data_IF_059606381526
#
_entry.id   IF_059606381526
#
_cell.length_a   1.000
_cell.length_b   1.000
_cell.length_c   1.000
_cell.angle_alpha   90.00
_cell.angle_beta   90.00
_cell.angle_gamma   90.00
#
_symmetry.space_group_name_H-M   'P 1'
#
loop_
_entity.id
_entity.type
_entity.pdbx_description
1 polymer ?
#
# COMPACT_ATOMS: atom_id res chain seq x y z
N UNK A 1 -10.13 12.29 9.70
CA UNK A 1 -9.60 11.11 9.29
C UNK A 1 -9.85 10.89 7.99
N UNK A 2 -8.76 10.03 7.19
CA UNK A 2 -8.38 9.77 6.09
C UNK A 2 -8.95 8.43 5.63
N UNK A 3 -9.12 7.49 4.58
CA UNK A 3 -9.31 6.33 4.71
C UNK A 3 -9.60 5.81 2.76
N UNK A 4 -8.96 4.56 2.48
CA UNK A 4 -8.62 4.57 1.62
C UNK A 4 -9.97 2.86 1.06
N UNK A 5 -10.40 3.44 -0.46
CA UNK A 5 -11.43 2.26 -0.73
C UNK A 5 -11.24 1.84 -2.33
N UNK A 6 -11.03 0.90 -2.31
CA UNK A 6 -10.80 -0.16 -3.41
C UNK A 6 -12.29 -0.43 -4.21
N UNK A 7 -12.88 -0.02 -5.31
CA UNK A 7 -13.78 -0.08 -5.73
C UNK A 7 -13.61 -1.04 -7.66
N UNK A 8 -14.53 -1.84 -8.07
CA UNK A 8 -14.30 -2.61 -9.02
C UNK A 8 -15.91 -2.15 -9.89
N UNK A 9 -15.46 -1.74 -10.92
CA UNK A 9 -17.09 -1.65 -12.20
C UNK A 9 -17.06 -2.63 -13.13
N UNK A 10 -18.24 -2.81 -13.24
CA UNK A 10 -18.91 -3.90 -14.34
C UNK A 10 -18.05 -5.32 -13.86
N UNK A 11 -18.62 -5.67 -12.66
CA UNK A 11 -18.60 -6.72 -12.18
C UNK A 11 -19.70 -7.68 -12.45
N UNK A 12 -19.84 -9.09 -12.90
CA UNK A 12 -20.78 -10.35 -13.65
C UNK A 12 -20.46 -11.11 -12.54
N UNK A 13 -21.13 -12.14 -12.78
CA UNK A 13 -21.36 -13.42 -11.91
C UNK A 13 -22.23 -14.27 -12.78
N UNK A 14 -22.57 -15.41 -12.44
CA UNK A 14 -23.43 -16.73 -13.38
C UNK A 14 -23.76 -17.53 -12.06
N UNK A 15 -23.94 -16.95 -10.94
CA UNK A 15 -24.95 -17.65 -9.70
C UNK A 15 -26.02 -16.51 -9.63
N UNK A 16 -26.94 -17.16 -9.21
CA UNK A 16 -28.38 -16.57 -8.58
C UNK A 16 -28.40 -15.33 -7.82
N UNK A 17 -27.00 -15.31 -7.01
CA UNK A 17 -26.61 -14.15 -6.25
C UNK A 17 -26.06 -12.84 -6.93
N UNK A 18 -26.06 -12.76 -8.23
CA UNK A 18 -26.16 -11.62 -9.08
C UNK A 18 -27.20 -11.60 -9.71
N UNK A 19 -28.54 -12.08 -9.37
CA UNK A 19 -29.68 -11.86 -9.92
C UNK A 19 -29.96 -10.60 -9.31
N UNK A 20 -30.80 -9.24 -9.94
CA UNK A 20 -31.54 -8.18 -9.34
C UNK A 20 -33.30 -8.47 -9.27
N UNK A 21 -33.62 -7.94 -8.32
CA UNK A 21 -35.13 -7.67 -8.63
C UNK A 21 -35.50 -6.42 -8.89
N UNK A 22 -36.27 -6.26 -10.09
CA UNK A 22 -36.43 -5.46 -10.87
C UNK A 22 -37.95 -5.30 -10.47
N UNK A 23 -38.70 -3.72 -9.67
CA UNK A 23 -39.26 -3.44 -9.48
C UNK A 23 -40.69 -2.92 -10.60
N UNK A 24 -39.60 -1.99 -11.51
CA UNK A 24 -40.06 -1.36 -12.86
C UNK A 24 -40.78 -2.34 -14.07
N UNK A 25 -40.86 -3.68 -13.48
CA UNK A 25 -41.74 -4.30 -14.67
C UNK A 25 -42.79 -4.19 -14.72
N UNK A 26 -42.75 -4.27 -16.32
CA UNK A 26 -44.25 -3.91 -16.96
C UNK A 26 -44.62 -2.15 -16.86
N UNK A 27 -43.80 -1.26 -16.49
CA UNK A 27 -43.85 -0.09 -16.72
C UNK A 27 -44.94 0.67 -15.66
N UNK A 28 -45.53 -0.04 -14.59
CA UNK A 28 -46.09 0.59 -13.57
C UNK A 28 -46.04 1.99 -13.19
N UNK A 29 -44.75 2.04 -13.03
CA UNK A 29 -44.18 3.12 -12.60
C UNK A 29 -43.30 4.16 -13.22
N UNK A 30 -43.71 4.47 -14.28
CA UNK A 30 -42.52 4.91 -15.69
C UNK A 30 -42.01 4.50 -16.04
N UNK A 31 -41.25 4.45 -16.94
CA UNK A 31 -40.27 4.68 -17.79
C UNK A 31 -38.71 4.67 -16.80
N UNK A 32 -38.04 4.03 -17.04
CA UNK A 32 -36.86 3.37 -16.15
C UNK A 32 -35.37 2.97 -16.73
N UNK A 33 -35.53 3.97 -18.02
CA UNK A 33 -34.13 3.50 -18.61
C UNK A 33 -34.23 2.22 -19.29
N UNK A 34 -35.30 1.46 -20.04
CA UNK A 34 -35.70 0.05 -20.08
C UNK A 34 -35.87 -0.76 -19.49
N UNK A 35 -35.59 -1.01 -17.98
CA UNK A 35 -35.61 -1.83 -17.00
C UNK A 35 -37.65 -2.38 -16.70
N UNK A 36 -38.32 -1.16 -17.23
CA UNK A 36 -39.38 -1.40 -17.16
C UNK A 36 -40.10 -2.28 -18.18
N UNK A 37 -39.22 -2.88 -19.44
CA UNK A 37 -39.30 -4.03 -20.33
C UNK A 37 -38.91 -5.40 -19.39
N UNK A 38 -37.62 -5.39 -18.78
CA UNK A 38 -37.12 -7.21 -18.28
C UNK A 38 -37.83 -7.18 -17.47
N UNK A 39 -37.60 -8.69 -16.90
CA UNK A 39 -38.66 -9.12 -15.75
C UNK A 39 -38.46 -9.09 -14.65
N UNK A 40 -39.46 -9.56 -13.72
CA UNK A 40 -39.26 -9.64 -12.09
C UNK A 40 -37.74 -9.66 -11.55
N UNK A 41 -37.16 -10.90 -12.29
CA UNK A 41 -36.14 -10.98 -12.06
C UNK A 41 -35.19 -10.85 -13.01
N UNK A 42 -34.10 -10.06 -13.45
CA UNK A 42 -33.00 -9.68 -14.29
C UNK A 42 -31.84 -11.08 -13.63
N UNK A 43 -31.73 -12.39 -14.99
CA UNK A 43 -31.03 -13.00 -14.74
C UNK A 43 -29.57 -12.37 -14.61
N UNK A 44 -28.45 -13.05 -13.71
CA UNK A 44 -26.97 -12.70 -13.09
C UNK A 44 -26.59 -12.45 -14.74
N UNK A 45 -26.67 -13.20 -15.85
CA UNK A 45 -26.79 -12.82 -17.14
C UNK A 45 -26.43 -11.44 -18.15
N UNK A 46 -27.34 -10.78 -17.09
CA UNK A 46 -27.88 -9.44 -18.22
C UNK A 46 -26.96 -8.35 -17.20
N UNK A 47 -26.57 -8.89 -15.85
CA UNK A 47 -26.16 -7.65 -14.76
C UNK A 47 -24.70 -7.16 -15.03
N UNK A 48 -24.53 -6.10 -14.92
CA UNK A 48 -22.89 -5.59 -14.35
C UNK A 48 -22.96 -4.91 -13.33
N UNK A 49 -22.54 -4.87 -12.22
CA UNK A 49 -22.47 -4.24 -11.27
C UNK A 49 -21.43 -2.97 -11.10
N UNK A 50 -21.38 -2.13 -11.20
CA UNK A 50 -20.71 -0.89 -10.63
C UNK A 50 -19.98 -0.19 -9.61
N UNK A 51 -19.16 0.17 -9.24
CA UNK A 51 -18.47 0.45 -8.19
C UNK A 51 -18.77 -0.40 -6.71
N UNK A 52 -18.46 -1.75 -7.01
CA UNK A 52 -18.81 -2.74 -6.04
C UNK A 52 -17.47 -2.73 -5.27
N UNK A 53 -17.44 -2.09 -3.71
CA UNK A 53 -16.41 -2.56 -3.26
C UNK A 53 -15.68 -3.71 -2.99
N UNK A 54 -14.64 -3.66 -3.70
CA UNK A 54 -13.41 -4.49 -2.94
C UNK A 54 -13.19 -4.66 -1.59
N UNK A 55 -12.18 -3.61 -1.12
CA UNK A 55 -11.77 -3.00 -0.03
C UNK A 55 -12.44 -1.85 0.62
N UNK A 56 -12.34 -1.89 2.27
CA UNK A 56 -12.55 -0.51 3.12
C UNK A 56 -11.46 -0.47 3.80
N UNK A 57 -10.37 0.04 4.07
CA UNK A 57 -8.94 -0.10 4.23
C UNK A 57 -9.13 0.04 6.14
N UNK A 58 -9.83 1.12 6.48
CA UNK A 58 -9.46 1.54 7.78
C UNK A 58 -11.31 1.14 8.52
N UNK A 59 -12.31 0.24 7.50
CA UNK A 59 -13.66 -0.23 8.08
C UNK A 59 -13.94 1.87 8.09
N UNK A 60 -15.71 1.88 8.94
CA UNK A 60 -16.40 3.04 8.09
C UNK A 60 -15.62 4.35 9.08
N UNK A 61 -14.70 3.77 10.09
CA UNK A 61 -14.22 5.02 10.55
C UNK A 61 -13.28 5.64 9.90
N UNK A 62 -12.70 5.39 9.01
CA UNK A 62 -11.31 5.76 8.65
C UNK A 62 -10.07 5.75 9.19
N UNK A 63 -8.87 5.66 9.31
CA UNK A 63 -7.60 5.78 10.22
C UNK A 63 -7.67 6.79 10.87
N UNK A 64 -7.47 5.92 12.30
CA UNK A 64 -7.35 7.06 13.01
C UNK A 64 -5.93 7.73 13.07
N UNK A 65 -5.54 8.63 13.42
CA UNK A 65 -3.90 9.52 13.44
C UNK A 65 -3.94 9.80 11.83
N UNK A 66 -4.57 9.50 10.95
CA UNK A 66 -4.27 9.86 9.16
C UNK A 66 -3.81 11.19 9.32
N UNK A 67 -3.89 12.17 10.30
CA UNK A 67 -2.92 14.08 10.05
C UNK A 67 -2.83 14.35 11.54
N UNK A 68 -1.62 15.03 11.30
CA UNK A 68 -1.52 15.85 12.71
C UNK A 68 -3.01 16.71 13.25
N UNK A 69 -2.23 16.46 14.89
CA UNK A 69 -3.23 17.77 15.15
C UNK A 69 -3.73 18.74 15.20
N UNK A 70 -2.73 19.56 13.93
CA UNK A 70 -2.99 20.98 13.64
C UNK A 70 -2.45 20.49 11.96
N UNK A 71 -2.90 21.19 11.16
CA UNK A 71 -2.91 21.54 9.80
C UNK A 71 -2.88 23.01 9.26
N UNK A 72 -1.89 23.10 8.62
CA UNK A 72 -1.88 24.56 7.90
C UNK A 72 -2.33 24.18 6.83
N UNK A 73 -2.51 25.56 6.00
CA UNK A 73 -2.99 25.60 4.53
C UNK A 73 -1.19 25.34 3.99
N UNK A 74 -1.22 24.71 2.71
CA UNK A 74 -0.12 23.93 1.97
C UNK A 74 0.29 23.32 2.50
N UNK A 75 0.19 22.47 3.61
CA UNK A 75 0.94 20.92 4.32
C UNK A 75 0.34 19.90 3.62
N UNK A 76 1.19 18.58 3.55
CA UNK A 76 0.65 17.66 3.02
C UNK A 76 0.92 16.85 3.56
N UNK A 77 -0.03 15.37 3.52
CA UNK A 77 -0.42 14.02 4.78
C UNK A 77 -0.11 12.98 3.88
N UNK A 78 0.45 12.45 4.50
CA UNK A 78 1.14 11.12 3.61
C UNK A 78 0.56 9.49 4.50
N UNK A 79 -0.45 9.29 4.20
CA UNK A 79 -1.01 7.60 4.81
C UNK A 79 -0.73 6.75 3.62
N UNK A 80 0.33 5.45 3.82
CA UNK A 80 0.59 4.74 3.47
C UNK A 80 -0.52 3.28 3.27
N UNK A 81 -0.42 2.77 2.33
CA UNK A 81 -1.97 1.48 2.29
C UNK A 81 -1.45 0.17 1.20
N UNK A 82 -0.87 -0.72 2.25
CA UNK A 82 -0.61 -1.83 0.96
C UNK A 82 -2.19 -3.23 0.50
N UNK A 83 -2.46 -3.72 -0.19
CA UNK A 83 -3.29 -4.27 -0.61
C UNK A 83 -2.64 -5.38 -1.06
N UNK A 84 -3.41 -6.55 -1.44
CA UNK A 84 -2.99 -7.77 -2.21
C UNK A 84 -4.57 -7.49 -3.12
N UNK A 85 -3.86 -7.45 -4.86
CA UNK A 85 -5.24 -7.35 -5.27
C UNK A 85 -5.87 -8.89 -6.10
N UNK A 86 -6.91 -9.41 -6.01
CA UNK A 86 -7.34 -10.94 -5.67
C UNK A 86 -7.25 -10.96 -7.43
N UNK A 87 -6.42 -12.10 -7.73
CA UNK A 87 -6.35 -12.46 -9.68
C UNK A 87 -7.42 -12.55 -10.33
N UNK A 88 -8.95 -12.76 -9.73
CA UNK A 88 -10.48 -12.82 -10.28
C UNK A 88 -10.82 -11.44 -10.28
N UNK A 89 -9.85 -10.55 -10.04
CA UNK A 89 -10.59 -9.09 -10.23
C UNK A 89 -9.57 -8.33 -11.43
N UNK A 90 -10.93 -7.60 -12.12
CA UNK A 90 -10.18 -6.49 -13.21
C UNK A 90 -9.58 -5.56 -13.01
N UNK A 91 -8.27 -5.68 -13.11
CA UNK A 91 -7.36 -4.61 -12.68
C UNK A 91 -7.42 -3.18 -13.31
N UNK A 92 -8.26 -3.33 -14.80
CA UNK A 92 -8.56 -2.33 -15.52
C UNK A 92 -9.84 -1.61 -15.09
N UNK A 93 -10.33 -2.11 -14.34
CA UNK A 93 -11.80 -1.62 -13.63
C UNK A 93 -11.95 -1.42 -12.38
N UNK A 94 -10.88 -2.01 -11.87
CA UNK A 94 -10.67 -1.29 -10.17
C UNK A 94 -10.07 0.03 -10.55
N UNK A 95 -11.22 1.07 -9.33
CA UNK A 95 -10.64 2.16 -8.87
C UNK A 95 -10.12 2.63 -7.02
N UNK A 96 -9.79 3.45 -7.13
CA UNK A 96 -8.93 3.72 -5.51
C UNK A 96 -9.82 4.70 -5.42
N UNK A 97 -10.54 5.20 -4.27
CA UNK A 97 -11.06 6.26 -3.58
C UNK A 97 -10.39 6.69 -2.23
N UNK A 98 -9.57 7.80 -2.62
CA UNK A 98 -9.20 8.57 -1.04
C UNK A 98 -10.90 9.31 -0.25
N UNK A 99 -10.88 9.10 0.71
CA UNK A 99 -11.83 9.92 1.46
C UNK A 99 -11.00 10.48 2.70
N UNK A 100 -11.77 11.82 2.80
CA UNK A 100 -11.90 12.18 4.19
C UNK A 100 -12.74 12.81 4.56
N UNK A 101 -12.78 12.14 6.41
CA UNK A 101 -14.34 11.86 7.05
C UNK A 101 -13.64 12.92 8.33
N UNK A 102 -15.13 13.52 8.61
CA UNK A 102 -15.59 14.11 10.45
C UNK A 102 -16.04 12.66 11.20
N UNK A 103 -14.79 12.08 11.87
CA UNK A 103 -15.03 11.30 12.42
C UNK A 103 -16.49 11.46 13.67
N UNK A 104 -16.54 12.75 13.71
CA UNK A 104 -17.63 13.29 15.03
C UNK A 104 -18.81 13.02 14.41
N UNK A 105 -18.99 13.49 13.09
CA UNK A 105 -20.14 13.07 12.62
C UNK A 105 -20.27 12.32 11.46
N UNK A 106 -19.41 11.12 11.46
CA UNK A 106 -20.32 10.39 10.32
C UNK A 106 -19.97 10.96 8.83
N UNK A 107 -19.78 11.97 8.66
CA UNK A 107 -19.59 12.70 6.95
C UNK A 107 -18.50 12.52 6.59
N UNK A 108 -18.37 12.39 5.25
CA UNK A 108 -17.62 12.64 3.96
C UNK A 108 -17.41 14.21 3.87
N UNK A 109 -15.96 14.87 3.73
CA UNK A 109 -15.85 15.82 3.47
C UNK A 109 -15.41 16.39 2.64
N UNK A 110 -14.58 15.29 1.89
CA UNK A 110 -14.29 15.38 0.71
C UNK A 110 -13.53 14.00 0.30
N UNK A 111 -13.65 13.53 -0.94
CA UNK A 111 -12.99 12.52 -1.90
C UNK A 111 -12.63 12.49 -3.19
N UNK A 112 -11.76 11.94 -3.81
CA UNK A 112 -11.33 11.90 -4.85
C UNK A 112 -10.98 10.34 -5.69
N UNK A 113 -11.27 10.65 -6.91
CA UNK A 113 -11.49 8.73 -7.61
C UNK A 113 -10.31 9.26 -8.19
N UNK A 114 -9.65 8.07 -8.24
CA UNK A 114 -8.33 7.44 -9.37
C UNK A 114 -8.60 6.03 -10.20
N UNK A 115 -8.12 5.46 -11.75
CA UNK A 115 -8.22 3.97 -11.66
C UNK A 115 -6.80 4.02 -11.16
N UNK A 116 -7.06 2.26 -11.04
CA UNK A 116 -5.57 1.86 -10.05
C UNK A 116 -4.69 1.63 -11.77
N UNK A 117 -5.14 1.15 -12.28
CA UNK A 117 -3.95 1.03 -13.82
C UNK A 117 -3.40 2.60 -14.49
N UNK A 118 -4.00 4.19 -13.74
CA UNK A 118 -3.35 5.17 -13.31
C UNK A 118 -2.38 5.18 -12.48
N UNK A 119 -2.54 4.77 -11.46
CA UNK A 119 -1.29 4.99 -10.10
C UNK A 119 -0.08 3.94 -10.58
N UNK A 120 -0.51 2.44 -11.07
CA UNK A 120 0.46 1.66 -11.94
C UNK A 120 1.26 2.07 -13.03
N UNK A 121 0.90 2.73 -14.08
CA UNK A 121 1.37 3.28 -15.30
C UNK A 121 2.17 4.51 -15.08
N UNK A 122 2.10 5.49 -13.91
CA UNK A 122 3.01 6.07 -13.74
C UNK A 122 4.28 6.03 -13.20
N UNK A 123 5.57 6.26 -13.79
CA UNK A 123 6.88 6.04 -13.03
C UNK A 123 6.81 7.17 -11.76
N UNK A 124 5.87 6.11 -10.42
CA UNK A 124 6.10 6.84 -8.98
C UNK A 124 7.48 7.38 -9.37
N UNK A 125 7.41 8.58 -9.21
CA UNK A 125 8.91 9.42 -8.03
C UNK A 125 8.95 8.43 -7.15
N UNK A 126 9.72 7.05 -7.26
CA UNK A 126 10.22 6.05 -6.52
C UNK A 126 11.00 6.41 -5.59
N UNK A 127 10.56 7.45 -5.08
CA UNK A 127 11.40 8.01 -3.49
C UNK A 127 10.77 7.20 -2.11
N UNK A 128 9.55 6.36 -2.61
CA UNK A 128 9.06 5.35 -1.98
C UNK A 128 9.18 4.43 -2.49
N UNK A 129 10.31 3.52 -1.97
CA UNK A 129 10.68 2.04 -2.40
C UNK A 129 10.58 1.32 -1.47
N UNK A 130 8.69 0.86 -1.34
CA UNK A 130 9.01 -0.46 -0.17
C UNK A 130 8.20 -1.02 -0.89
N UNK A 131 8.96 -1.89 -2.05
CA UNK A 131 8.78 -3.52 -2.28
C UNK A 131 8.98 -4.32 -1.07
N UNK A 132 7.78 -4.54 -0.57
CA UNK A 132 8.14 -5.80 0.49
C UNK A 132 7.14 -6.59 -0.24
N UNK A 133 7.88 -8.10 -1.06
CA UNK A 133 7.32 -9.12 -1.50
C UNK A 133 8.27 -10.10 -0.08
N UNK A 134 6.96 -10.20 1.08
CA UNK A 134 7.91 -10.65 2.08
C UNK A 134 6.53 -11.50 2.62
N UNK A 135 5.44 -12.78 2.28
CA UNK A 135 4.89 -13.44 2.84
C UNK A 135 5.15 -13.48 4.45
N UNK A 136 3.75 -13.29 5.18
CA UNK A 136 3.26 -13.64 6.26
C UNK A 136 4.37 -12.63 7.51
N UNK A 137 3.37 -11.95 8.49
CA UNK A 137 3.98 -12.12 10.04
C UNK A 137 4.78 -10.84 10.25
N UNK A 138 4.53 -9.82 10.79
CA UNK A 138 4.99 -9.06 11.96
C UNK A 138 5.60 -7.32 10.52
N UNK A 139 4.50 -6.56 10.07
CA UNK A 139 4.54 -5.40 9.57
C UNK A 139 4.70 -4.23 11.22
N UNK A 140 5.58 -5.09 11.95
CA UNK A 140 5.77 -3.85 13.53
C UNK A 140 7.27 -3.47 13.17
N UNK A 141 8.03 -3.96 12.58
CA UNK A 141 9.74 -3.68 12.01
C UNK A 141 9.85 -2.53 11.34
N UNK A 142 9.43 -2.64 10.63
CA UNK A 142 10.15 -1.12 9.61
C UNK A 142 10.16 -0.58 9.78
N UNK A 143 9.82 0.62 10.56
CA UNK A 143 9.43 1.70 11.46
C UNK A 143 11.01 1.56 12.21
N UNK A 144 12.01 0.46 12.86
CA UNK A 144 13.01 0.06 13.76
C UNK A 144 14.46 0.72 13.26
N UNK A 145 14.38 1.00 11.69
CA UNK A 145 15.89 0.66 10.82
C UNK A 145 15.58 1.82 9.95
N UNK A 146 16.92 3.09 11.15
CA UNK A 146 17.31 4.29 10.10
C UNK A 146 18.58 4.29 8.99
N UNK A 147 18.87 4.73 8.43
CA UNK A 147 19.98 4.81 7.33
C UNK A 147 20.03 6.01 7.05
N UNK A 148 21.46 6.48 7.39
CA UNK A 148 22.00 7.77 7.54
C UNK A 148 23.32 8.01 7.54
N UNK A 149 23.99 9.48 7.07
CA UNK A 149 23.37 10.13 5.62
C UNK A 149 23.03 9.10 4.15
N UNK A 150 22.34 9.09 4.04
CA UNK A 150 21.62 8.82 3.23
C UNK A 150 21.03 9.69 1.35
N UNK A 151 22.11 10.71 1.26
CA UNK A 151 23.16 9.78 0.10
C UNK A 151 24.59 9.96 1.14
N UNK A 152 24.94 8.55 1.27
CA UNK A 152 26.63 8.51 1.91
C UNK A 152 28.03 8.79 1.20
N UNK A 153 28.92 9.24 1.80
CA UNK A 153 30.01 9.29 1.07
C UNK A 153 31.03 8.51 1.73
N UNK A 154 31.88 8.39 2.77
CA UNK A 154 32.76 7.16 3.58
C UNK A 154 31.94 6.56 4.00
N UNK A 155 31.07 7.10 5.23
CA UNK A 155 30.00 6.09 5.88
C UNK A 155 28.81 6.81 5.95
N UNK A 156 28.16 5.03 6.36
CA UNK A 156 27.08 5.45 6.48
C UNK A 156 26.56 5.17 8.32
N UNK A 157 25.74 5.08 8.94
CA UNK A 157 24.98 5.00 9.91
C UNK A 157 23.46 4.19 9.67
N UNK A 158 23.24 2.96 10.86
CA UNK A 158 22.13 1.90 10.59
C UNK A 158 21.65 2.50 11.76
N UNK A 159 20.74 2.92 13.01
CA UNK A 159 20.13 2.71 13.89
C UNK A 159 19.36 1.55 13.39
N UNK A 160 19.44 1.02 14.71
CA UNK A 160 18.70 -0.41 14.97
C UNK A 160 17.89 -0.30 16.32
N UNK A 161 16.93 -0.44 16.82
CA UNK A 161 16.04 -0.78 18.04
C UNK A 161 14.96 -2.16 17.63
N UNK A 162 15.50 -3.08 18.66
CA UNK A 162 15.04 -4.03 19.09
C UNK A 162 14.47 -4.48 20.51
N UNK A 163 13.72 -5.23 20.55
CA UNK A 163 12.75 -5.62 21.64
C UNK A 163 13.18 -6.46 22.71
N UNK A 164 13.44 -7.48 21.86
CA UNK A 164 13.98 -8.74 22.05
C UNK A 164 15.19 -9.07 21.32
N UNK A 165 16.71 -10.00 22.18
CA UNK A 165 17.49 -10.36 21.96
C UNK A 165 17.61 -11.19 20.49
N UNK A 166 18.05 -10.80 19.29
CA UNK A 166 17.53 -11.07 17.61
C UNK A 166 18.64 -10.96 16.92
N UNK A 167 18.89 -12.55 16.44
CA UNK A 167 20.34 -12.58 15.36
C UNK A 167 20.52 -11.62 13.95
N UNK A 168 21.11 -10.64 14.29
CA UNK A 168 21.79 -9.61 12.86
C UNK A 168 22.44 -9.97 11.77
N UNK A 169 22.18 -9.92 10.76
CA UNK A 169 22.81 -10.00 9.43
C UNK A 169 22.33 -8.91 8.80
N UNK A 170 24.12 -8.23 8.33
CA UNK A 170 23.45 -7.30 7.20
C UNK A 170 24.18 -7.95 6.02
N UNK A 171 23.59 -7.27 4.61
CA UNK A 171 24.60 -7.79 3.06
C UNK A 171 23.64 -6.53 2.56
N UNK A 172 25.19 -5.60 1.88
CA UNK A 172 24.59 -4.62 0.86
C UNK A 172 25.29 -5.36 -0.78
N UNK A 173 24.12 -5.23 -1.65
CA UNK A 173 23.89 -5.66 -2.92
C UNK A 173 23.78 -4.14 -3.64
N UNK A 174 24.38 -4.68 -5.16
CA UNK A 174 24.37 -3.43 -5.92
C UNK A 174 22.84 -3.85 -7.00
N UNK A 175 22.78 -2.99 -7.70
CA UNK A 175 21.17 -2.82 -8.69
C UNK A 175 21.08 -4.29 -9.46
N UNK A 176 22.15 -5.29 -9.68
CA UNK A 176 22.17 -6.14 -10.18
C UNK A 176 21.98 -7.60 -9.35
N UNK A 177 21.63 -7.39 -7.78
CA UNK A 177 21.94 -8.39 -7.03
C UNK A 177 22.94 -9.05 -6.61
N UNK A 178 24.68 -8.62 -7.10
CA UNK A 178 25.83 -8.76 -6.59
C UNK A 178 25.71 -8.42 -5.10
N UNK A 179 26.01 -9.27 -4.35
CA UNK A 179 26.52 -9.29 -2.90
C UNK A 179 28.09 -8.24 -2.68
N UNK A 180 28.34 -7.19 -2.32
CA UNK A 180 29.92 -6.83 -2.05
C UNK A 180 29.92 -6.63 -0.23
N UNK A 181 29.35 -6.25 0.47
CA UNK A 181 29.43 -6.69 1.88
C UNK A 181 28.39 -7.92 2.45
N UNK A 182 28.77 -8.06 3.51
CA UNK A 182 28.19 -9.27 4.40
C UNK A 182 28.73 -8.89 5.73
N UNK A 183 27.87 -8.58 6.89
CA UNK A 183 28.31 -8.61 8.36
C UNK A 183 27.66 -9.00 9.03
N UNK A 184 27.96 -9.92 9.67
CA UNK A 184 27.55 -10.78 10.63
C UNK A 184 28.01 -10.15 12.33
N UNK A 185 26.43 -9.39 12.92
CA UNK A 185 26.34 -8.93 14.13
C UNK A 185 26.34 -9.80 15.56
N UNK A 186 25.72 -10.85 15.45
CA UNK A 186 25.05 -11.88 15.85
C UNK A 186 23.68 -11.29 16.80
N UNK A 187 24.34 -11.64 18.17
CA UNK A 187 22.43 -11.13 18.84
C UNK A 187 22.82 -9.78 19.33
N UNK A 188 21.95 -9.34 19.11
CA UNK A 188 21.91 -7.85 18.97
C UNK A 188 20.43 -7.73 20.05
N UNK A 189 20.39 -6.23 21.17
CA UNK A 189 19.23 -6.38 21.42
C UNK A 189 18.99 -4.46 22.32
N UNK A 190 17.88 -3.73 22.13
CA UNK A 190 17.45 -2.37 22.37
C UNK A 190 18.37 -1.65 21.29
N UNK A 191 18.15 0.08 21.47
CA UNK A 191 19.02 0.78 20.46
C UNK A 191 20.40 0.29 20.24
N UNK A 192 20.90 0.57 18.75
CA UNK A 192 22.31 0.09 18.08
C UNK A 192 22.27 0.60 17.56
N UNK A 193 23.40 1.17 17.13
CA UNK A 193 23.98 2.14 15.82
C UNK A 193 25.15 1.63 15.30
N UNK A 194 25.02 0.65 13.89
CA UNK A 194 25.77 0.48 13.53
C UNK A 194 26.41 0.83 11.95
N UNK A 195 27.40 1.22 12.41
CA UNK A 195 28.77 1.69 11.14
C UNK A 195 28.77 0.96 10.04
N UNK A 196 28.70 1.49 8.92
CA UNK A 196 29.07 1.00 7.42
C UNK A 196 30.24 1.72 6.67
N UNK A 197 31.01 1.25 6.21
CA UNK A 197 32.22 1.65 5.96
C UNK A 197 31.67 1.88 4.48
N UNK A 198 31.44 3.62 3.35
CA UNK A 198 31.28 3.21 2.43
C UNK A 198 32.16 3.66 1.44
N UNK A 199 33.23 3.92 1.85
CA UNK A 199 34.75 4.35 1.05
C UNK A 199 35.11 3.63 -0.05
N UNK A 200 34.48 1.75 -0.04
CA UNK A 200 35.19 1.41 -1.18
C UNK A 200 34.07 0.79 -2.26
N UNK A 201 32.87 1.23 -2.01
CA UNK A 201 32.00 1.15 -2.32
C UNK A 201 31.80 2.28 -3.88
N UNK A 202 31.47 1.56 -5.08
CA UNK A 202 31.63 2.85 -5.75
C UNK A 202 30.26 3.76 -5.89
N UNK A 203 30.42 5.06 -6.75
CA UNK A 203 29.14 5.77 -6.61
C UNK A 203 28.26 5.09 -7.78
N UNK A 204 26.81 5.04 -6.68
CA UNK A 204 25.44 4.30 -7.73
C UNK A 204 24.32 4.19 -6.32
N UNK A 205 23.99 3.29 -6.45
CA UNK A 205 22.64 2.53 -5.67
C UNK A 205 22.97 1.25 -5.53
N UNK A 206 22.58 1.14 -4.28
CA UNK A 206 22.65 -0.14 -3.90
C UNK A 206 21.33 -1.15 -2.20
N UNK A 207 21.34 -2.01 -2.40
CA UNK A 207 20.35 -2.58 -1.77
C UNK A 207 20.88 -2.89 -0.03
N UNK A 208 20.39 -2.24 0.82
CA UNK A 208 21.10 -2.97 2.19
C UNK A 208 20.00 -3.47 2.46
N UNK A 209 20.25 -4.59 2.88
CA UNK A 209 19.36 -5.74 3.73
C UNK A 209 19.88 -6.47 4.47
N UNK A 210 19.00 -6.26 6.11
CA UNK A 210 19.03 -7.13 6.92
C UNK A 210 18.63 -7.58 7.56
N UNK A 211 18.92 -8.81 8.37
CA UNK A 211 17.67 -9.92 8.76
C UNK A 211 17.96 -10.12 9.88
N UNK A 212 16.87 -10.50 10.82
CA UNK A 212 16.72 -10.35 12.30
C UNK A 212 15.79 -11.63 12.47
N UNK A 213 16.26 -12.47 13.18
CA UNK A 213 15.56 -13.59 13.47
C UNK A 213 14.58 -14.19 12.46
N UNK A 214 14.96 -14.40 11.09
CA UNK A 214 14.33 -14.63 10.15
C UNK A 214 13.52 -13.39 9.12
N UNK A 215 13.34 -12.68 9.88
CA UNK A 215 12.48 -11.17 8.54
C UNK A 215 13.53 -10.36 8.21
N UNK A 216 13.38 -10.14 7.38
CA UNK A 216 14.00 -9.53 6.45
C UNK A 216 13.67 -8.14 6.19
N UNK A 217 14.49 -7.02 6.18
CA UNK A 217 14.28 -5.71 6.21
C UNK A 217 15.05 -5.46 4.92
N UNK A 218 15.04 -4.38 4.09
CA UNK A 218 15.43 -3.95 3.05
C UNK A 218 15.67 -2.41 2.93
N UNK A 219 16.45 -1.58 2.60
CA UNK A 219 16.72 -0.02 2.40
C UNK A 219 17.52 -0.13 1.25
N UNK A 220 17.46 1.16 0.53
CA UNK A 220 18.01 1.62 -0.36
C UNK A 220 19.28 2.69 -0.38
N UNK A 221 20.30 2.76 -0.90
CA UNK A 221 21.47 3.51 0.28
C UNK A 221 22.38 3.69 -1.45
N UNK A 222 22.42 5.18 -1.15
CA UNK A 222 23.06 5.82 -2.70
C UNK A 222 24.15 6.38 -2.10
N UNK A 223 25.35 6.11 -3.13
CA UNK A 223 26.65 6.31 -2.38
C UNK A 223 27.19 7.50 -3.31
N UNK A 224 27.40 8.89 -3.15
CA UNK A 224 28.26 9.60 -3.43
C UNK A 224 29.63 10.22 -3.16
N UNK A 225 30.70 10.47 -3.74
CA UNK A 225 31.95 9.99 -3.76
C UNK A 225 31.96 12.01 -4.08
#
# INVERSE_FOLDING_TARGET
>A
RINLILTEDSVTGSSTDYDQHNAYEGGYYGEMGGYELLPYIIPASMMHYDHVARYLTDGWDGKAESHPTTVSDGDTVYNHYSLEIDADWDVEKLNVIATVLDYNTGKFVNANKVKLTELIAEPVDTTIIDTTVVEGIHDLQQNKIHVYPNPANAFCFVDLELNELSDVQLTITDITGKVIIVKDYGLIKDKNVLQINTALLEQGVYILTMQIEGSVISKRLTVIH
#
